data_IF_046102623092
#
_entry.id   IF_046102623092
#
_cell.length_a   1.000
_cell.length_b   1.000
_cell.length_c   1.000
_cell.angle_alpha   90.00
_cell.angle_beta   90.00
_cell.angle_gamma   90.00
#
_symmetry.space_group_name_H-M   'P 1'
#
loop_
_entity.id
_entity.type
_entity.pdbx_description
1 polymer ?
#
# COMPACT_ATOMS: atom_id res chain seq x y z
N UNK A 1 -1.96 13.99 -40.12
CA UNK A 1 -3.09 13.95 -39.14
C UNK A 1 -2.88 12.71 -38.47
N UNK A 2 -2.04 11.50 -38.47
CA UNK A 2 -1.46 10.28 -38.38
C UNK A 2 -0.25 11.04 -37.06
N UNK A 3 0.38 11.91 -37.36
CA UNK A 3 1.28 12.59 -36.35
C UNK A 3 0.63 12.82 -35.33
N UNK A 4 -0.14 13.92 -35.41
CA UNK A 4 -0.69 14.56 -34.34
C UNK A 4 -1.69 13.74 -33.40
N UNK A 5 -2.19 12.46 -33.82
CA UNK A 5 -3.49 11.21 -33.20
C UNK A 5 -2.03 10.68 -32.21
N UNK A 6 -0.69 10.27 -32.88
CA UNK A 6 0.34 9.75 -32.32
C UNK A 6 0.79 10.36 -30.61
N UNK A 7 1.00 11.90 -31.27
CA UNK A 7 1.16 12.59 -29.93
C UNK A 7 0.37 12.72 -28.83
N UNK A 8 -0.92 12.74 -29.02
CA UNK A 8 -2.03 12.81 -28.35
C UNK A 8 -2.48 11.88 -27.17
N UNK A 9 -2.18 10.94 -28.05
CA UNK A 9 -2.16 8.99 -27.55
C UNK A 9 -1.07 9.33 -26.34
N UNK A 10 0.44 9.57 -26.73
CA UNK A 10 1.27 9.45 -25.89
C UNK A 10 1.01 10.01 -24.40
N UNK A 11 0.62 11.37 -24.95
CA UNK A 11 0.71 12.80 -23.91
C UNK A 11 -0.24 11.82 -23.00
N UNK A 12 -1.61 11.45 -23.42
CA UNK A 12 -2.75 10.98 -22.36
C UNK A 12 -1.99 9.69 -21.60
N UNK A 13 -1.05 8.76 -22.06
CA UNK A 13 -0.56 7.70 -21.08
C UNK A 13 0.08 8.55 -19.97
N UNK A 14 1.29 9.46 -20.60
CA UNK A 14 1.88 9.91 -20.01
C UNK A 14 1.53 10.55 -18.52
N UNK A 15 0.27 11.48 -18.79
CA UNK A 15 -0.73 12.32 -17.72
C UNK A 15 -1.41 11.47 -16.84
N UNK A 16 -1.53 9.89 -17.13
CA UNK A 16 -2.33 8.95 -16.43
C UNK A 16 -0.99 8.00 -15.38
N UNK A 17 0.27 7.84 -15.47
CA UNK A 17 1.29 7.31 -15.52
C UNK A 17 1.72 8.22 -13.61
N UNK A 18 1.72 9.99 -13.56
CA UNK A 18 2.26 10.64 -13.05
C UNK A 18 1.16 10.91 -11.90
N UNK A 19 -0.33 10.86 -12.31
CA UNK A 19 -1.08 10.89 -11.44
C UNK A 19 -1.38 9.35 -10.61
N UNK A 20 -0.78 8.45 -10.74
CA UNK A 20 -0.72 7.40 -9.88
C UNK A 20 0.44 6.99 -9.20
N UNK A 21 1.51 8.25 -8.65
CA UNK A 21 1.97 7.97 -7.88
C UNK A 21 2.25 9.01 -6.57
N UNK A 22 0.88 9.49 -6.65
CA UNK A 22 0.09 10.62 -5.47
C UNK A 22 -1.49 10.01 -5.24
N UNK A 23 -1.86 10.03 -4.17
CA UNK A 23 -3.10 10.01 -4.00
C UNK A 23 -3.96 10.25 -2.64
N UNK A 24 -5.03 10.65 -3.12
CA UNK A 24 -6.17 11.32 -1.78
C UNK A 24 -6.99 9.82 -1.52
N UNK A 25 -7.10 8.86 -2.16
CA UNK A 25 -7.93 7.66 -1.75
C UNK A 25 -7.48 6.50 -1.86
N UNK A 26 -7.70 5.37 -1.46
CA UNK A 26 -7.42 4.01 -1.61
C UNK A 26 -7.66 3.93 -3.48
N UNK A 27 -9.21 4.51 -4.09
CA UNK A 27 -9.47 3.86 -5.09
C UNK A 27 -8.92 4.44 -6.23
N UNK A 28 -7.80 5.38 -6.38
CA UNK A 28 -7.01 6.56 -6.78
C UNK A 28 -5.87 4.92 -7.25
N UNK A 29 -5.30 4.27 -6.64
CA UNK A 29 -4.23 3.59 -6.65
C UNK A 29 -4.92 1.66 -7.13
N UNK A 30 -3.68 1.00 -7.87
CA UNK A 30 -3.77 0.09 -8.29
C UNK A 30 -4.54 -1.14 -7.19
N UNK A 31 -4.93 -2.06 -7.29
CA UNK A 31 -5.57 -3.39 -6.80
C UNK A 31 -4.50 -4.16 -5.80
N UNK A 32 -3.28 -4.19 -6.00
CA UNK A 32 -1.62 -4.16 -5.58
C UNK A 32 -1.28 -3.28 -4.99
N UNK A 33 -1.69 -2.00 -4.83
CA UNK A 33 -1.46 -0.80 -4.41
C UNK A 33 -2.43 -0.49 -2.84
N UNK A 34 -1.57 0.17 -1.83
CA UNK A 34 -2.38 0.99 -0.80
C UNK A 34 -2.02 2.66 -0.98
N UNK A 35 -2.86 3.92 -0.67
CA UNK A 35 -2.49 5.34 -1.00
C UNK A 35 -1.80 5.33 0.53
N UNK A 36 -0.76 5.25 0.83
CA UNK A 36 -0.04 5.66 1.82
C UNK A 36 0.04 7.07 2.44
N UNK A 37 0.23 7.13 3.52
CA UNK A 37 0.78 8.58 4.47
C UNK A 37 1.51 8.28 4.92
N UNK A 38 2.57 8.56 5.00
CA UNK A 38 3.85 8.22 5.82
C UNK A 38 3.83 9.50 7.30
N UNK A 39 3.08 10.39 7.20
CA UNK A 39 2.58 11.74 7.91
C UNK A 39 4.53 12.27 7.92
N UNK A 40 5.15 11.58 6.99
CA UNK A 40 6.87 12.62 6.82
C UNK A 40 6.76 13.29 5.49
N UNK A 41 5.75 12.55 4.68
CA UNK A 41 5.20 13.22 3.32
C UNK A 41 4.32 14.43 3.70
N UNK A 42 4.90 15.35 2.57
CA UNK A 42 3.69 16.01 2.21
C UNK A 42 2.23 16.09 1.43
N UNK A 43 2.52 14.87 0.85
CA UNK A 43 1.34 14.15 0.41
C UNK A 43 1.18 12.49 0.34
N UNK A 44 0.17 11.45 0.27
CA UNK A 44 -0.04 10.19 0.31
C UNK A 44 0.55 10.20 -1.18
N UNK A 45 1.19 8.96 -1.50
CA UNK A 45 1.25 7.57 -2.86
C UNK A 45 0.96 6.89 -2.64
N UNK A 46 0.74 6.34 -3.71
CA UNK A 46 0.36 4.98 -4.35
C UNK A 46 1.39 4.08 -3.70
N UNK A 47 1.60 3.21 -3.04
CA UNK A 47 3.01 2.24 -2.48
C UNK A 47 2.23 0.72 -2.86
N UNK A 48 3.33 -0.23 -2.79
CA UNK A 48 2.79 -1.85 -3.42
C UNK A 48 2.32 -2.35 -1.83
N UNK A 49 1.32 -3.23 -2.11
CA UNK A 49 1.12 -3.94 -0.84
C UNK A 49 2.23 -4.93 -0.47
N UNK A 50 2.56 -5.59 1.00
CA UNK A 50 3.05 -6.81 0.93
C UNK A 50 3.07 -8.00 0.51
N UNK A 51 4.02 -8.50 -0.69
CA UNK A 51 3.37 -9.57 -1.17
C UNK A 51 2.94 -11.21 -0.30
N UNK A 52 2.17 -12.38 -0.28
CA UNK A 52 2.28 -13.54 0.19
C UNK A 52 3.67 -14.11 1.11
N UNK A 53 3.95 -14.43 1.58
CA UNK A 53 4.68 -15.07 2.43
C UNK A 53 6.16 -13.84 2.68
N UNK A 54 6.13 -12.38 2.50
CA UNK A 54 6.74 -11.32 2.76
C UNK A 54 6.90 -11.29 4.06
N UNK A 55 7.87 -10.72 4.33
CA UNK A 55 8.15 -9.86 5.79
C UNK A 55 7.27 -8.78 6.19
N UNK A 56 6.30 -8.55 6.81
CA UNK A 56 5.53 -7.26 6.85
C UNK A 56 5.45 -6.45 8.31
N UNK A 57 5.33 -4.83 8.14
CA UNK A 57 5.42 -4.26 9.35
C UNK A 57 3.93 -4.19 9.92
N UNK A 58 3.93 -4.65 11.83
CA UNK A 58 2.57 -4.73 11.75
C UNK A 58 2.28 -3.06 12.05
N UNK A 59 2.78 -1.98 11.59
CA UNK A 59 2.35 -0.95 12.14
C UNK A 59 1.10 -0.30 11.12
N UNK A 60 0.35 -0.65 10.04
CA UNK A 60 -0.32 -0.25 9.06
C UNK A 60 -1.61 -0.28 9.49
N UNK A 61 -2.10 1.00 9.20
CA UNK A 61 -3.55 1.81 10.23
C UNK A 61 -4.12 2.38 9.31
N UNK A 62 -5.17 2.08 9.11
CA UNK A 62 -6.20 2.44 7.65
C UNK A 62 -6.85 3.31 8.64
N UNK A 63 -7.59 4.34 7.58
CA UNK A 63 -8.25 5.26 7.76
C UNK A 63 -9.17 6.05 7.37
N UNK A 64 -10.16 5.51 7.94
CA UNK A 64 -11.68 4.94 6.74
C UNK A 64 -12.20 6.56 6.42
N UNK A 65 -12.17 7.31 6.95
CA UNK A 65 -12.80 8.97 6.96
C UNK A 65 -11.82 9.54 5.22
N UNK A 66 -10.75 9.45 5.79
CA UNK A 66 -9.70 9.76 4.51
C UNK A 66 -9.35 8.81 3.21
N UNK A 67 -10.05 7.39 3.58
CA UNK A 67 -10.15 6.20 2.58
C UNK A 67 -8.42 6.38 2.54
N UNK A 68 -7.54 6.18 3.46
CA UNK A 68 -6.02 5.87 3.20
C UNK A 68 -5.37 5.29 4.62
N UNK A 69 -4.26 4.66 4.27
CA UNK A 69 -3.38 3.93 5.35
C UNK A 69 -2.00 4.81 5.70
N UNK A 70 -1.89 5.37 6.95
CA UNK A 70 -0.91 5.31 7.66
C UNK A 70 0.28 4.51 8.08
N UNK A 71 1.44 5.08 7.90
CA UNK A 71 2.57 4.24 8.33
C UNK A 71 3.30 3.48 7.32
N UNK A 72 2.61 2.50 6.73
CA UNK A 72 2.60 1.33 5.88
C UNK A 72 1.65 0.80 5.38
N UNK A 73 1.82 0.25 3.91
CA UNK A 73 0.48 -0.76 3.69
C UNK A 73 0.51 -1.87 4.11
N UNK A 74 -0.60 -2.53 3.96
CA UNK A 74 -1.26 -3.43 4.47
C UNK A 74 -0.14 -4.75 4.10
N UNK A 75 -0.96 -6.11 3.84
CA UNK A 75 -0.65 -7.27 3.08
C UNK A 75 -1.44 -7.06 1.91
N UNK A 76 -1.61 -7.44 0.91
CA UNK A 76 -2.02 -7.81 -0.28
C UNK A 76 -3.42 -8.68 0.07
N UNK A 77 -4.41 -8.19 -0.66
CA UNK A 77 -6.02 -8.73 -0.25
C UNK A 77 -6.27 -10.07 0.11
N UNK A 78 -6.71 -10.74 1.19
CA UNK A 78 -6.84 -12.05 2.06
C UNK A 78 -6.04 -12.70 3.10
N UNK A 79 -4.68 -11.67 2.69
CA UNK A 79 -3.69 -11.90 3.81
C UNK A 79 -3.84 -11.18 4.95
N UNK A 80 -3.10 -11.65 6.16
CA UNK A 80 -2.92 -10.66 7.18
C UNK A 80 -1.67 -10.85 7.83
N UNK A 81 -0.78 -9.31 8.35
CA UNK A 81 0.28 -9.68 9.00
C UNK A 81 0.62 -10.39 10.21
N UNK A 82 0.73 -11.74 10.23
CA UNK A 82 0.86 -12.29 11.49
C UNK A 82 1.97 -12.70 11.95
N UNK A 83 2.52 -12.98 12.96
CA UNK A 83 3.76 -13.02 13.53
C UNK A 83 3.75 -14.49 14.71
N UNK A 84 4.89 -14.51 15.25
CA UNK A 84 5.31 -15.47 16.11
C UNK A 84 5.23 -14.00 17.65
N UNK A 85 4.50 -14.15 18.54
CA UNK A 85 4.02 -13.75 19.85
C UNK A 85 5.15 -14.47 20.99
N UNK A 86 6.26 -13.39 21.60
CA UNK A 86 7.42 -13.69 22.32
C UNK A 86 7.21 -12.89 23.33
N UNK A 87 7.13 -12.96 24.59
CA UNK A 87 7.10 -12.35 26.14
C UNK A 87 8.84 -12.46 26.44
N UNK A 88 9.34 -10.74 25.79
CA UNK A 88 10.38 -10.97 26.54
C UNK A 88 10.30 -9.60 27.45
N UNK A 89 10.35 -9.42 28.57
CA UNK A 89 10.60 -8.70 29.93
C UNK A 89 9.14 -8.32 30.49
N UNK A 90 8.38 -9.04 30.01
CA UNK A 90 6.97 -8.64 30.89
C UNK A 90 6.75 -8.08 29.66
N UNK A 91 6.85 -7.63 28.17
CA UNK A 91 6.14 -7.08 26.98
C UNK A 91 5.95 -8.27 25.82
N UNK A 92 5.21 -8.55 25.28
CA UNK A 92 4.39 -9.22 24.28
C UNK A 92 4.81 -8.51 22.71
N UNK A 93 6.00 -9.04 22.43
CA UNK A 93 6.84 -9.49 20.73
C UNK A 93 6.23 -9.69 20.06
N UNK A 94 6.05 -8.99 18.91
CA UNK A 94 5.19 -9.76 17.58
C UNK A 94 6.42 -10.34 16.56
N UNK A 95 7.37 -11.29 16.69
CA UNK A 95 8.78 -11.55 15.85
C UNK A 95 8.47 -12.35 14.71
N UNK A 96 8.77 -12.10 13.43
CA UNK A 96 9.13 -12.87 12.30
C UNK A 96 7.32 -12.80 11.32
N UNK A 97 7.08 -11.62 11.54
CA UNK A 97 5.56 -11.21 11.19
C UNK A 97 5.74 -11.44 9.77
N UNK A 98 4.61 -12.24 8.96
CA UNK A 98 4.55 -12.37 7.83
C UNK A 98 3.19 -11.77 7.07
N UNK A 99 2.81 -12.21 5.71
CA UNK A 99 1.86 -11.94 5.08
C UNK A 99 1.50 -13.26 5.23
N UNK A 100 0.63 -13.70 5.63
CA UNK A 100 -0.13 -15.32 5.90
C UNK A 100 -1.60 -15.21 5.53
N UNK A 101 -2.29 -15.87 5.10
CA UNK A 101 -3.55 -16.10 4.80
C UNK A 101 -4.06 -17.01 6.23
N UNK A 102 -4.82 -15.99 6.51
CA UNK A 102 -5.63 -16.82 8.07
C UNK A 102 -6.31 -17.94 7.68
N UNK A 103 -6.25 -18.93 8.41
CA UNK A 103 -6.94 -20.29 8.01
C UNK A 103 -7.80 -19.90 9.36
N UNK A 104 -9.15 -20.24 8.94
CA UNK A 104 -10.59 -19.34 9.53
C UNK A 104 -10.07 -21.29 10.41
#
# INVERSE_FOLDING_TARGET
MKVTLLFLVLSGILGVSLAYMYCKKQSECLEDECCLDTLFFKRAYCEKRYPAGSTCPTASVYKPEKDLYYLSCPCVRTYECLGKEVEEDGKTYVMDAKCIMPTI
#
